data_IF_606137488661
#
_entry.id   IF_606137488661
#
_cell.length_a   1.000
_cell.length_b   1.000
_cell.length_c   1.000
_cell.angle_alpha   90.00
_cell.angle_beta   90.00
_cell.angle_gamma   90.00
#
_symmetry.space_group_name_H-M   'P 1'
#
loop_
_entity.id
_entity.type
_entity.pdbx_description
1 polymer ?
#
# COMPACT_ATOMS: atom_id res chain seq x y z
N UNK A 1 -2.19 -5.53 -16.36
CA UNK A 1 -1.43 -5.90 -15.13
C UNK A 1 0.22 -6.93 -15.83
N UNK A 2 1.26 -6.50 -15.18
CA UNK A 2 2.59 -7.36 -15.11
C UNK A 2 2.48 -8.32 -14.07
N UNK A 3 3.05 -9.93 -14.87
CA UNK A 3 2.95 -10.39 -14.57
C UNK A 3 4.59 -11.02 -13.73
N UNK A 4 5.35 -11.33 -12.43
CA UNK A 4 5.86 -11.70 -11.30
C UNK A 4 6.01 -13.03 -11.34
N UNK A 5 7.03 -14.18 -11.58
CA UNK A 5 7.41 -15.32 -11.35
C UNK A 5 8.43 -15.21 -9.46
N UNK A 6 8.08 -16.01 -9.25
CA UNK A 6 9.08 -16.20 -7.63
C UNK A 6 9.42 -17.78 -8.05
N UNK A 7 9.87 -18.66 -8.63
CA UNK A 7 10.21 -19.71 -8.28
C UNK A 7 10.91 -20.57 -7.65
N UNK A 8 11.39 -19.58 -6.73
CA UNK A 8 12.27 -20.24 -5.21
C UNK A 8 10.95 -20.88 -4.47
N UNK A 9 9.93 -20.22 -4.30
CA UNK A 9 8.74 -20.22 -3.59
C UNK A 9 6.98 -20.81 -4.87
N UNK A 10 7.51 -20.97 -6.13
CA UNK A 10 6.51 -21.68 -7.15
C UNK A 10 5.32 -20.52 -6.62
N UNK A 11 5.50 -19.17 -6.32
CA UNK A 11 4.48 -17.93 -6.69
C UNK A 11 4.12 -17.29 -8.00
N UNK A 12 3.07 -16.49 -8.02
CA UNK A 12 2.65 -16.02 -9.29
C UNK A 12 2.21 -14.50 -8.91
N UNK A 13 2.77 -13.56 -8.89
CA UNK A 13 2.23 -12.07 -8.14
C UNK A 13 2.26 -11.50 -9.97
N UNK A 14 0.47 -10.58 -9.39
CA UNK A 14 0.28 -9.92 -10.58
C UNK A 14 0.40 -8.11 -9.86
N UNK A 15 1.29 -7.35 -10.65
CA UNK A 15 0.45 -6.02 -9.85
C UNK A 15 0.64 -5.10 -11.31
N UNK A 16 0.09 -3.72 -10.84
CA UNK A 16 -0.38 -2.87 -11.82
C UNK A 16 -0.41 -1.31 -11.10
N UNK A 17 -0.31 -0.59 -11.60
CA UNK A 17 -0.36 0.70 -11.00
C UNK A 17 -1.92 1.55 -12.26
N UNK A 18 -3.03 1.57 -11.23
CA UNK A 18 -4.29 2.22 -12.12
C UNK A 18 -3.95 3.34 -12.22
N UNK A 19 -4.65 4.24 -12.75
CA UNK A 19 -4.71 5.41 -13.12
C UNK A 19 -4.93 6.69 -12.04
N UNK A 20 -5.65 6.17 -10.88
CA UNK A 20 -5.28 7.04 -9.79
C UNK A 20 -4.16 7.10 -9.09
N UNK A 21 -3.34 5.94 -9.81
CA UNK A 21 -1.97 6.16 -8.58
C UNK A 21 -1.94 4.87 -7.53
N UNK A 22 -2.98 4.69 -7.43
CA UNK A 22 -3.27 3.11 -6.35
C UNK A 22 -1.91 1.70 -6.59
N UNK A 23 -1.12 1.23 -6.25
CA UNK A 23 -0.68 0.29 -6.35
C UNK A 23 -1.23 -1.58 -6.31
N UNK A 24 -1.66 -2.02 -6.53
CA UNK A 24 -2.24 -3.19 -7.09
C UNK A 24 -1.39 -4.61 -6.71
N UNK A 25 -1.73 -5.17 -6.11
CA UNK A 25 -0.81 -6.79 -5.98
C UNK A 25 -2.06 -7.76 -5.68
N UNK A 26 -1.68 -9.08 -7.04
CA UNK A 26 -2.75 -10.39 -6.60
C UNK A 26 -1.73 -10.87 -6.51
N UNK A 27 -2.13 -12.00 -5.75
CA UNK A 27 -1.84 -13.08 -5.25
C UNK A 27 -2.37 -14.44 -5.29
N UNK A 28 -3.12 -15.20 -6.29
CA UNK A 28 -3.68 -15.95 -6.20
C UNK A 28 -3.58 -17.87 -5.63
N UNK A 29 -3.48 -17.86 -4.43
CA UNK A 29 -3.17 -18.87 -3.33
C UNK A 29 -4.12 -20.04 -3.62
N UNK A 30 -3.98 -20.98 -4.63
CA UNK A 30 -4.96 -22.39 -5.25
C UNK A 30 -4.68 -22.86 -4.09
N UNK A 31 -6.03 -23.52 -3.77
CA UNK A 31 -6.21 -24.79 -2.36
C UNK A 31 -6.33 -24.33 -1.08
N UNK A 32 -6.38 -22.88 -0.85
CA UNK A 32 -6.68 -21.98 0.12
C UNK A 32 -8.50 -21.94 0.30
N UNK A 33 -8.79 -21.87 1.57
CA UNK A 33 -10.14 -21.25 1.69
C UNK A 33 -10.61 -19.84 2.00
N UNK A 34 -9.71 -19.02 2.59
CA UNK A 34 -9.32 -18.28 3.49
C UNK A 34 -8.85 -16.81 1.93
N UNK A 35 -9.96 -15.82 1.73
CA UNK A 35 -9.01 -14.62 1.21
C UNK A 35 -8.61 -13.74 2.09
N UNK A 36 -7.17 -13.18 1.93
CA UNK A 36 -7.09 -11.59 2.94
C UNK A 36 -6.84 -10.33 1.85
N UNK A 37 -7.02 -9.76 2.39
CA UNK A 37 -6.68 -8.10 1.53
C UNK A 37 -5.95 -7.42 2.44
N UNK A 38 -5.21 -6.91 2.31
CA UNK A 38 -4.36 -5.79 3.33
C UNK A 38 -4.57 -4.05 1.97
N UNK A 39 -5.18 -2.92 2.59
CA UNK A 39 -5.04 -1.86 2.00
C UNK A 39 -4.35 -0.94 3.09
N UNK A 40 -3.27 -0.18 2.80
CA UNK A 40 -1.97 0.35 3.21
C UNK A 40 -2.13 1.88 2.42
N UNK A 41 -1.78 2.93 3.42
CA UNK A 41 -1.23 3.89 3.22
C UNK A 41 0.41 4.30 3.18
N UNK A 42 0.91 5.07 2.83
CA UNK A 42 2.38 6.11 3.22
C UNK A 42 2.25 6.93 3.85
N UNK A 43 1.51 6.47 5.22
CA UNK A 43 1.39 7.31 6.71
C UNK A 43 1.71 6.40 7.82
N UNK A 44 2.56 6.96 8.72
CA UNK A 44 2.91 6.09 9.86
C UNK A 44 2.91 7.46 11.14
N UNK A 45 3.55 6.82 12.32
CA UNK A 45 3.15 7.70 13.65
C UNK A 45 4.55 8.74 13.38
N UNK A 46 5.46 8.59 12.45
CA UNK A 46 6.73 9.44 12.59
C UNK A 46 6.26 10.58 11.47
N UNK A 47 5.20 10.43 10.79
CA UNK A 47 4.83 11.68 9.73
C UNK A 47 3.93 12.25 10.32
N UNK A 48 4.62 13.68 11.12
CA UNK A 48 4.11 14.75 11.51
C UNK A 48 4.25 15.61 11.50
N UNK A 49 4.86 16.19 10.18
CA UNK A 49 5.47 17.11 9.69
C UNK A 49 5.32 16.87 8.34
N UNK A 50 4.72 17.68 7.48
CA UNK A 50 3.96 17.83 5.99
C UNK A 50 3.34 18.24 5.53
N UNK A 51 3.53 18.82 3.99
CA UNK A 51 3.10 19.86 3.92
C UNK A 51 1.31 19.17 3.30
N UNK A 52 0.34 19.49 3.45
CA UNK A 52 -1.01 18.73 3.25
C UNK A 52 -1.21 19.22 1.44
N UNK A 53 -2.27 17.96 1.31
CA UNK A 53 -2.79 17.43 -0.55
C UNK A 53 -3.36 19.55 -0.35
N UNK A 54 -2.90 20.10 -1.62
CA UNK A 54 -3.49 21.55 -1.65
C UNK A 54 -3.07 22.56 -1.15
N UNK A 55 -2.32 23.13 0.18
CA UNK A 55 -1.34 23.78 0.70
C UNK A 55 0.26 23.61 0.18
N UNK A 56 0.61 24.81 0.34
CA UNK A 56 2.16 25.24 0.60
C UNK A 56 3.00 25.06 1.63
N UNK A 57 2.18 25.46 2.73
CA UNK A 57 2.61 25.86 3.80
C UNK A 57 3.08 24.12 4.62
N UNK A 58 4.23 24.32 5.37
CA UNK A 58 4.85 22.93 6.01
C UNK A 58 3.34 22.95 7.38
N UNK A 59 2.98 21.89 7.83
CA UNK A 59 2.58 21.62 8.80
C UNK A 59 2.85 20.65 9.79
N UNK A 60 2.81 20.76 11.48
CA UNK A 60 3.38 20.27 12.13
C UNK A 60 2.01 19.62 12.95
N UNK A 61 1.93 18.72 12.83
CA UNK A 61 0.26 17.64 13.81
C UNK A 61 0.65 17.05 15.30
N UNK A 62 -0.18 16.72 15.82
CA UNK A 62 -0.02 16.45 17.24
C UNK A 62 1.15 14.75 17.00
N UNK A 63 1.51 14.18 18.00
CA UNK A 63 1.77 12.63 17.83
C UNK A 63 0.69 11.98 18.03
N UNK A 64 0.81 10.77 16.99
CA UNK A 64 -0.56 9.87 17.34
C UNK A 64 -1.49 10.17 16.05
N UNK A 65 -1.90 11.29 15.51
CA UNK A 65 -2.68 10.98 14.76
C UNK A 65 -2.64 10.06 13.41
N UNK A 66 -1.42 9.67 12.91
CA UNK A 66 -1.62 8.28 12.02
C UNK A 66 -2.39 6.76 12.75
N UNK A 67 -2.65 6.79 14.19
CA UNK A 67 -3.07 5.59 14.52
C UNK A 67 -4.48 6.05 15.50
N UNK A 68 -4.94 7.59 15.38
CA UNK A 68 -6.21 7.95 15.86
C UNK A 68 -7.42 7.65 15.11
#
# INVERSE_FOLDING_TARGET
MEKIEFKQVNETVYQERLENGLRVFLLPKKGFSKTFAIFTTNYGSIDNTFVPLGETEMTHVPDGIAHF
#
